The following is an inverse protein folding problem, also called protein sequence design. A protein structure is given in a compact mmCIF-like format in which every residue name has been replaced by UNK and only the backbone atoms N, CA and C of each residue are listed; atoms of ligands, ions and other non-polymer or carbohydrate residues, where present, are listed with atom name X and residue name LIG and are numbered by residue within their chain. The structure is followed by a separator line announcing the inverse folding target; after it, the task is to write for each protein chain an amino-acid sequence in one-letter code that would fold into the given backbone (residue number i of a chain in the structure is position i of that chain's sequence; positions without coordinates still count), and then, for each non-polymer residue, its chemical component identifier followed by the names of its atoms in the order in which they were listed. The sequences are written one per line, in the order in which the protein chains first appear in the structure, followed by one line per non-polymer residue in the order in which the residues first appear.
data_IF_213066136694
#
_entry.id   IF_213066136694
#
_cell.length_a   1.000
_cell.length_b   1.000
_cell.length_c   1.000
_cell.angle_alpha   90.00
_cell.angle_beta   90.00
_cell.angle_gamma   90.00
#
_symmetry.space_group_name_H-M   'P 1'
#
loop_
_entity.id
_entity.type
_entity.pdbx_description
1 polymer ?
#
# COMPACT_ATOMS: atom_id res chain seq x y z
N UNK A 1 9.04 -19.60 -2.78
CA UNK A 1 9.30 -18.16 -1.27
C UNK A 1 8.12 -17.23 -2.13
N UNK A 2 7.28 -16.47 -1.29
CA UNK A 2 6.50 -15.47 -1.84
C UNK A 2 7.56 -13.87 -2.18
N UNK A 3 6.94 -13.31 -2.86
CA UNK A 3 7.73 -11.97 -3.26
C UNK A 3 6.93 -10.66 -3.27
N UNK A 4 6.87 -10.07 -2.21
CA UNK A 4 5.88 -8.81 -2.02
C UNK A 4 5.99 -8.06 -3.22
N UNK A 5 4.87 -7.26 -3.93
CA UNK A 5 4.70 -6.66 -4.90
C UNK A 5 5.65 -5.17 -4.36
N UNK A 6 5.90 -4.98 -3.12
CA UNK A 6 6.99 -3.62 -2.88
C UNK A 6 8.76 -4.19 -2.91
N UNK A 7 8.87 -5.36 -3.10
CA UNK A 7 10.31 -5.77 -3.38
C UNK A 7 10.66 -6.38 -4.51
N UNK A 8 9.97 -6.10 -5.49
CA UNK A 8 9.57 -6.53 -7.22
C UNK A 8 9.26 -5.35 -8.06
N UNK A 9 10.73 -4.54 -8.61
CA UNK A 9 10.65 -4.05 -10.04
C UNK A 9 10.36 -4.88 -11.14
N UNK A 10 10.02 -4.09 -11.74
CA UNK A 10 9.57 -4.36 -13.44
C UNK A 10 8.99 -3.33 -14.12
N UNK A 11 9.07 -3.79 -15.64
CA UNK A 11 8.23 -2.86 -16.59
C UNK A 11 7.02 -3.05 -16.23
N UNK A 12 5.71 -2.36 -15.89
CA UNK A 12 4.33 -2.73 -16.10
C UNK A 12 3.92 -2.52 -17.69
N UNK A 13 4.45 -2.01 -18.33
CA UNK A 13 3.73 -1.62 -19.54
C UNK A 13 4.58 -2.63 -20.96
N UNK A 14 5.21 -3.90 -20.02
CA UNK A 14 5.51 -5.01 -20.81
C UNK A 14 4.48 -5.39 -21.47
N UNK A 15 4.79 -6.27 -22.48
CA UNK A 15 4.09 -7.24 -23.47
C UNK A 15 3.88 -8.44 -22.35
N UNK A 16 4.61 -9.13 -21.64
CA UNK A 16 4.98 -10.06 -21.06
C UNK A 16 5.88 -10.18 -19.50
N UNK A 17 5.09 -10.50 -18.16
CA UNK A 17 5.70 -10.60 -17.20
C UNK A 17 7.25 -11.44 -17.81
N UNK A 18 7.04 -12.51 -18.30
CA UNK A 18 8.05 -13.20 -18.72
C UNK A 18 9.25 -12.88 -19.19
N UNK A 19 9.24 -11.88 -20.34
CA UNK A 19 9.95 -11.11 -21.09
C UNK A 19 10.68 -9.82 -20.53
N UNK A 20 9.97 -9.49 -19.45
CA UNK A 20 10.94 -8.26 -19.25
C UNK A 20 11.41 -8.38 -18.04
N UNK A 21 13.14 -7.52 -17.88
CA UNK A 21 13.94 -7.70 -17.05
C UNK A 21 13.34 -7.11 -15.52
N UNK A 22 13.73 -7.92 -14.52
CA UNK A 22 13.10 -8.08 -12.83
C UNK A 22 14.19 -7.65 -11.75
N UNK A 23 13.80 -6.98 -11.03
CA UNK A 23 14.86 -6.82 -9.86
C UNK A 23 13.75 -7.17 -8.42
N UNK A 24 14.66 -8.05 -7.61
CA UNK A 24 14.42 -8.23 -7.08
C UNK A 24 15.35 -7.78 -5.51
N UNK A 25 14.21 -6.85 -4.24
CA UNK A 25 15.09 -6.58 -3.29
C UNK A 25 14.79 -7.44 -1.89
N UNK A 26 15.70 -7.67 -1.40
CA UNK A 26 15.91 -8.32 -0.56
C UNK A 26 16.76 -7.63 0.79
N UNK A 27 15.98 -7.54 1.76
CA UNK A 27 16.76 -7.12 3.32
C UNK A 27 17.47 -8.67 3.60
N UNK A 28 18.99 -8.56 3.87
CA UNK A 28 19.43 -10.06 4.33
C UNK A 28 21.07 -9.31 5.71
N UNK A 29 20.54 -9.75 6.51
CA UNK A 29 21.70 -9.52 7.41
C UNK A 29 23.15 -10.05 6.73
N UNK A 30 24.08 -9.20 7.51
CA UNK A 30 25.90 -9.71 7.17
C UNK A 30 26.31 -10.36 7.46
N UNK A 31 25.62 -11.40 8.38
CA UNK A 31 26.02 -13.07 8.53
C UNK A 31 25.43 -13.95 7.52
N UNK A 32 24.31 -13.81 7.23
CA UNK A 32 23.33 -14.40 5.90
C UNK A 32 24.53 -14.10 4.49
N UNK A 33 24.52 -13.02 4.16
CA UNK A 33 25.46 -12.60 2.94
C UNK A 33 26.92 -13.11 3.37
N UNK A 34 28.07 -13.49 4.28
CA UNK A 34 28.73 -13.94 4.31
C UNK A 34 28.89 -15.83 4.55
N UNK A 35 27.76 -16.12 5.12
CA UNK A 35 27.60 -17.53 4.81
C UNK A 35 27.27 -18.13 3.62
N UNK A 36 27.03 -17.04 2.38
CA UNK A 36 26.34 -17.43 1.22
C UNK A 36 27.99 -16.99 0.33
N UNK A 37 28.75 -16.59 0.46
CA UNK A 37 30.08 -16.38 0.00
C UNK A 37 30.76 -17.51 0.45
N UNK A 38 30.82 -17.93 1.74
CA UNK A 38 31.48 -18.98 2.28
C UNK A 38 30.90 -20.42 1.63
N UNK A 39 29.80 -20.24 0.90
CA UNK A 39 29.17 -21.75 0.41
C UNK A 39 29.88 -21.84 -0.67
N UNK A 40 30.45 -20.88 -1.29
CA UNK A 40 31.04 -20.79 -2.62
C UNK A 40 32.86 -20.70 -2.58
N UNK A 41 33.60 -20.87 -1.40
CA UNK A 41 35.05 -20.78 -1.43
C UNK A 41 35.97 -20.52 -2.12
N UNK A 42 35.43 -20.78 -3.56
CA UNK A 42 36.59 -20.49 -5.24
C UNK A 42 36.67 -19.20 -5.45
N UNK A 43 35.10 -18.13 -5.17
CA UNK A 43 34.49 -17.01 -6.04
C UNK A 43 35.29 -16.09 -5.00
N UNK A 44 36.58 -15.98 -5.37
CA UNK A 44 37.04 -14.45 -5.12
C UNK A 44 36.90 -12.90 -5.27
N UNK A 45 36.03 -12.95 -6.30
CA UNK A 45 35.21 -11.83 -6.66
C UNK A 45 34.41 -11.16 -5.24
N UNK A 46 33.35 -12.31 -4.70
CA UNK A 46 32.44 -12.36 -3.93
C UNK A 46 33.39 -12.06 -2.26
N UNK A 47 34.02 -12.24 -2.21
CA UNK A 47 34.89 -11.92 -0.94
C UNK A 47 35.33 -10.30 -0.91
N UNK A 48 36.27 -10.07 -2.22
CA UNK A 48 36.60 -8.88 -2.41
C UNK A 48 35.08 -7.64 -2.06
N UNK A 49 33.93 -8.00 -3.04
CA UNK A 49 32.91 -7.11 -3.15
C UNK A 49 32.69 -7.16 -1.84
N UNK A 50 32.72 -8.09 -1.05
CA UNK A 50 31.99 -7.77 0.37
C UNK A 50 32.95 -6.91 1.60
N UNK A 51 34.25 -7.59 0.82
CA UNK A 51 35.37 -6.31 2.08
C UNK A 51 35.15 -4.77 1.64
N UNK A 52 34.90 -4.57 0.32
CA UNK A 52 35.03 -3.45 -0.39
C UNK A 52 33.48 -2.81 0.03
N UNK A 53 32.00 -3.39 0.21
CA UNK A 53 30.98 -3.41 1.32
C UNK A 53 31.48 -2.32 2.51
N UNK A 54 32.20 -3.31 3.18
CA UNK A 54 32.72 -3.38 5.04
C UNK A 54 33.68 -1.77 5.18
N UNK A 55 34.62 -1.47 4.00
CA UNK A 55 34.97 -0.53 3.97
C UNK A 55 34.59 0.66 3.27
N UNK A 56 33.58 0.72 2.59
CA UNK A 56 32.54 1.59 1.83
C UNK A 56 31.86 2.37 2.83
N UNK A 57 30.99 1.26 3.90
CA UNK A 57 30.01 1.38 4.65
C UNK A 57 31.24 2.32 5.86
N UNK A 58 32.29 1.93 6.59
CA UNK A 58 32.89 2.81 7.53
C UNK A 58 33.06 3.84 6.98
N UNK A 59 33.23 4.02 6.05
CA UNK A 59 33.99 5.52 5.39
C UNK A 59 32.76 6.82 4.87
N UNK A 60 31.73 5.92 5.38
CA UNK A 60 30.93 6.87 5.20
C UNK A 60 29.74 7.60 5.99
N UNK A 61 30.57 8.73 6.61
CA UNK A 61 29.89 9.29 7.86
C UNK A 61 29.47 10.69 6.94
N UNK A 62 29.39 11.07 5.75
CA UNK A 62 28.60 12.07 5.27
C UNK A 62 27.93 11.98 4.24
N UNK A 63 26.47 11.10 4.09
CA UNK A 63 25.93 11.45 2.42
C UNK A 63 24.86 11.78 2.47
N UNK A 64 25.00 13.71 1.77
CA UNK A 64 24.44 14.21 1.79
C UNK A 64 23.17 13.70 0.37
N UNK A 65 22.30 13.40 0.34
CA UNK A 65 21.78 13.86 -1.15
C UNK A 65 21.02 12.54 -1.99
N UNK A 66 20.41 11.64 -1.04
CA UNK A 66 19.53 11.10 -1.58
C UNK A 66 18.22 10.61 -0.69
N UNK A 67 17.08 11.77 -1.15
CA UNK A 67 16.03 11.50 -0.36
C UNK A 67 15.41 10.46 -0.89
N UNK A 68 14.79 9.88 -1.98
CA UNK A 68 14.37 8.62 -2.52
C UNK A 68 14.85 6.90 -1.92
N UNK A 69 16.36 7.30 -1.33
CA UNK A 69 16.85 6.32 -0.57
C UNK A 69 16.38 6.31 0.49
N UNK A 70 16.34 7.39 1.34
CA UNK A 70 16.20 7.58 2.61
C UNK A 70 14.61 6.92 3.10
N UNK A 71 13.82 7.66 1.98
CA UNK A 71 11.82 7.22 2.35
C UNK A 71 12.08 5.96 2.15
N UNK A 72 12.78 4.76 1.32
CA UNK A 72 12.88 3.57 1.12
C UNK A 72 13.30 2.71 2.29
N UNK A 73 14.14 3.26 2.90
CA UNK A 73 14.54 2.85 4.54
C UNK A 73 13.72 3.14 5.66
N UNK A 74 13.37 4.29 5.78
CA UNK A 74 12.50 4.84 6.55
C UNK A 74 10.76 3.72 6.22
N UNK A 75 10.38 3.27 5.29
CA UNK A 75 9.58 2.19 4.86
C UNK A 75 10.02 1.08 5.53
N UNK A 76 11.53 0.62 5.63
CA UNK A 76 11.77 -0.59 6.03
C UNK A 76 11.84 -0.60 7.65
N UNK A 77 11.65 0.83 8.34
CA UNK A 77 11.23 0.90 9.78
C UNK A 77 13.11 1.34 10.15
N UNK A 78 13.79 2.12 9.42
CA UNK A 78 15.24 2.79 9.89
C UNK A 78 14.74 3.76 9.76
N UNK A 79 14.95 4.97 11.32
CA UNK A 79 14.74 6.34 11.20
C UNK A 79 15.80 7.08 10.49
N UNK A 80 16.31 6.77 10.16
CA UNK A 80 17.55 7.18 9.09
C UNK A 80 18.30 6.61 8.20
N UNK A 81 18.90 6.97 6.66
CA UNK A 81 20.13 6.35 5.96
C UNK A 81 21.30 5.98 6.90
N UNK A 82 21.67 6.50 7.90
CA UNK A 82 23.01 6.45 8.91
C UNK A 82 22.55 4.59 9.64
N UNK A 83 21.38 5.40 10.34
CA UNK A 83 20.22 3.67 10.95
C UNK A 83 20.67 2.90 10.46
N UNK A 84 20.65 2.89 9.01
CA UNK A 84 20.97 1.71 8.09
C UNK A 84 22.27 1.19 7.86
N UNK A 85 23.27 2.11 7.47
CA UNK A 85 24.78 1.71 7.55
C UNK A 85 25.27 1.43 8.77
N UNK A 86 24.46 1.75 9.76
CA UNK A 86 25.12 1.36 11.28
C UNK A 86 24.52 0.02 11.63
N UNK A 87 23.53 -0.73 11.10
CA UNK A 87 22.68 -1.92 11.43
C UNK A 87 23.48 -2.92 10.50
N UNK A 88 23.65 -4.21 11.01
CA UNK A 88 24.11 -6.03 10.54
C UNK A 88 23.08 -5.93 9.16
N UNK A 89 22.01 -4.90 8.66
CA UNK A 89 21.62 -5.25 7.73
C UNK A 89 22.00 -4.73 6.63
N UNK A 90 21.79 -5.56 5.24
CA UNK A 90 22.21 -5.26 4.06
C UNK A 90 21.03 -5.45 2.76
N UNK A 91 21.10 -4.05 2.19
CA UNK A 91 20.03 -4.41 0.80
C UNK A 91 20.82 -5.12 -0.15
N UNK A 92 19.98 -6.29 -0.19
CA UNK A 92 20.17 -6.98 -1.67
C UNK A 92 19.43 -6.94 -3.05
N UNK A 93 20.08 -6.22 -4.14
CA UNK A 93 19.17 -6.51 -5.22
C UNK A 93 19.59 -7.08 -6.23
N UNK A 94 18.21 -8.33 -6.57
CA UNK A 94 18.65 -9.39 -7.35
C UNK A 94 18.21 -9.33 -8.81
N UNK A 95 19.11 -8.67 -9.89
CA UNK A 95 18.26 -8.32 -11.28
C UNK A 95 18.51 -10.03 -12.53
N UNK A 96 17.43 -9.92 -12.90
CA UNK A 96 17.31 -10.87 -14.13
C UNK A 96 16.53 -10.24 -15.00
N UNK A 97 17.53 -10.82 -16.31
CA UNK A 97 16.90 -10.44 -17.52
C UNK A 97 18.75 -9.80 -18.58
N UNK A 98 18.43 -8.90 -19.56
CA UNK A 98 19.33 -8.58 -20.33
C UNK A 98 19.90 -7.68 -20.27
N UNK A 99 21.28 -7.97 -19.61
CA UNK A 99 22.02 -6.53 -19.82
C UNK A 99 22.95 -6.07 -21.25
N UNK A 100 22.58 -4.93 -22.00
CA UNK A 100 23.43 -4.45 -22.79
C UNK A 100 24.75 -3.30 -22.20
N UNK A 101 25.72 -3.59 -22.31
CA UNK A 101 26.51 -2.46 -22.33
C UNK A 101 27.59 -0.99 -23.12
N UNK A 102 26.53 -0.51 -22.86
CA UNK A 102 26.61 0.83 -23.58
C UNK A 102 28.34 1.51 -24.51
N UNK A 103 29.41 1.23 -23.00
CA UNK A 103 30.66 1.52 -23.42
C UNK A 103 31.59 -0.18 -24.42
N UNK A 104 31.08 -1.04 -24.20
CA UNK A 104 31.88 -1.88 -25.26
C UNK A 104 31.03 -2.72 -26.23
N UNK A 105 29.56 -1.92 -26.26
CA UNK A 105 28.66 -2.23 -26.93
C UNK A 105 28.14 -3.93 -26.91
N UNK A 106 28.69 -4.81 -25.56
CA UNK A 106 28.60 -5.97 -25.49
C UNK A 106 27.37 -6.23 -25.39
N UNK A 107 26.14 -7.39 -25.33
CA UNK A 107 25.33 -7.66 -25.40
C UNK A 107 25.22 -9.17 -24.30
N UNK A 108 24.51 -9.09 -23.05
CA UNK A 108 24.49 -10.64 -22.33
C UNK A 108 23.14 -10.78 -22.19
N UNK A 109 22.99 -11.74 -22.89
CA UNK A 109 21.83 -12.41 -22.57
C UNK A 109 21.57 -13.09 -21.36
N UNK A 110 20.43 -13.40 -20.77
CA UNK A 110 19.91 -13.72 -19.74
C UNK A 110 20.66 -13.95 -18.83
N UNK A 111 20.93 -12.69 -17.95
CA UNK A 111 22.26 -12.70 -17.11
C UNK A 111 20.98 -12.66 -15.46
N UNK A 112 21.78 -12.72 -14.44
CA UNK A 112 21.50 -12.81 -13.18
C UNK A 112 22.75 -12.11 -12.54
N UNK A 113 22.34 -10.64 -11.78
CA UNK A 113 23.39 -9.68 -10.80
C UNK A 113 22.72 -9.52 -9.66
N UNK A 114 23.56 -10.00 -8.60
CA UNK A 114 23.63 -9.80 -7.38
C UNK A 114 24.61 -8.46 -6.74
N UNK A 115 23.64 -7.34 -6.47
CA UNK A 115 24.44 -6.08 -6.09
C UNK A 115 23.91 -5.92 -5.22
N UNK A 116 24.80 -5.26 -3.96
CA UNK A 116 24.58 -5.16 -2.11
C UNK A 116 24.69 -3.50 -2.87
N UNK A 117 24.38 -2.81 -1.26
CA UNK A 117 23.76 -1.32 -1.48
C UNK A 117 23.75 -0.43 -2.61
N UNK A 118 23.28 -1.22 -3.73
CA UNK A 118 22.98 -0.47 -5.19
C UNK A 118 24.65 -0.20 -5.37
N UNK A 119 25.35 -0.45 -4.89
CA UNK A 119 27.18 -0.36 -5.94
C UNK A 119 27.79 -1.17 -5.76
N UNK A 120 27.74 -2.40 -4.95
CA UNK A 120 28.93 -3.52 -4.79
C UNK A 120 28.18 -4.70 -5.36
N UNK A 121 28.67 -4.73 -6.77
CA UNK A 121 28.48 -6.26 -7.55
C UNK A 121 29.08 -7.64 -7.11
N UNK A 122 28.02 -8.23 -6.27
CA UNK A 122 28.63 -9.46 -5.97
C UNK A 122 28.97 -10.46 -6.61
N UNK A 123 27.75 -10.58 -7.32
CA UNK A 123 28.23 -11.87 -8.97
C UNK A 123 26.79 -11.61 -10.18
N UNK A 124 27.73 -11.60 -10.95
CA UNK A 124 27.31 -11.84 -12.49
C UNK A 124 27.43 -13.12 -13.21
N UNK A 125 26.58 -13.59 -13.25
CA UNK A 125 26.16 -14.97 -14.16
C UNK A 125 25.34 -14.75 -14.67
N UNK A 126 25.43 -16.34 -15.67
CA UNK A 126 24.40 -17.06 -16.48
C UNK A 126 23.12 -17.78 -15.39
N UNK A 127 21.93 -17.06 -16.27
CA UNK A 127 20.46 -17.60 -15.39
C UNK A 127 20.76 -18.81 -15.23
N UNK A 128 21.08 -19.87 -13.87
CA UNK A 128 21.07 -21.35 -13.73
C UNK A 128 19.44 -22.03 -14.10
N UNK A 129 18.77 -21.38 -14.44
CA UNK A 129 17.36 -21.43 -14.49
C UNK A 129 16.97 -22.39 -15.71
N UNK A 130 17.08 -23.83 -15.42
CA UNK A 130 16.46 -23.99 -17.04
C UNK A 130 15.41 -23.62 -17.78
N UNK A 131 14.30 -22.38 -17.72
CA UNK A 131 13.46 -22.02 -18.07
C UNK A 131 13.69 -20.89 -19.22
N UNK A 132 15.09 -21.16 -18.89
CA UNK A 132 15.41 -19.68 -19.94
C UNK A 132 14.95 -18.24 -19.64
N UNK A 133 14.15 -18.07 -18.37
CA UNK A 133 13.64 -16.92 -17.56
C UNK A 133 13.65 -16.86 -16.33
N UNK A 134 13.57 -15.69 -15.82
CA UNK A 134 13.98 -15.68 -14.37
C UNK A 134 12.87 -16.80 -13.85
N UNK A 135 12.95 -17.47 -12.74
CA UNK A 135 11.80 -18.32 -12.08
C UNK A 135 11.30 -17.90 -11.41
N UNK A 136 10.15 -16.46 -11.70
CA UNK A 136 9.61 -16.11 -10.75
C UNK A 136 8.45 -15.88 -11.79
N UNK A 137 6.85 -15.76 -11.07
CA UNK A 137 5.65 -16.13 -11.52
C UNK A 137 4.92 -15.14 -11.09
N UNK A 138 4.01 -14.72 -11.71
CA UNK A 138 3.00 -13.38 -11.08
C UNK A 138 1.41 -13.98 -11.61
N UNK A 139 0.81 -13.59 -10.55
CA UNK A 139 -0.47 -14.12 -10.32
C UNK A 139 -1.42 -12.95 -10.19
N UNK A 140 -2.34 -12.67 -10.88
CA UNK A 140 -3.25 -11.23 -10.68
C UNK A 140 -4.66 -11.59 -10.93
N UNK A 141 -4.99 -11.54 -9.49
CA UNK A 141 -6.80 -11.45 -9.52
C UNK A 141 -7.51 -11.70 -10.93
N UNK A 142 -7.35 -10.20 -11.20
CA UNK A 142 -8.31 -9.97 -12.44
C UNK A 142 -7.13 -9.04 -13.31
N UNK A 143 -6.21 -9.78 -14.40
CA UNK A 143 -5.47 -8.79 -15.49
C UNK A 143 -6.43 -7.83 -16.16
N UNK A 144 -4.84 -7.04 -16.31
CA UNK A 144 -5.73 -5.66 -16.88
C UNK A 144 -4.37 -6.12 -18.44
N UNK A 145 -4.93 -5.39 -19.53
CA UNK A 145 -4.67 -5.37 -20.61
C UNK A 145 -3.37 -4.38 -21.27
N UNK A 146 -3.73 -3.51 -20.10
CA UNK A 146 -2.71 -2.12 -20.53
C UNK A 146 -1.60 -2.38 -19.27
N UNK A 147 -1.71 -2.99 -18.30
CA UNK A 147 -0.43 -2.82 -17.07
C UNK A 147 -0.72 -4.51 -16.54
N UNK A 148 0.67 -4.89 -16.71
CA UNK A 148 1.15 -6.13 -15.90
C UNK A 148 0.78 -6.23 -14.39
N UNK A 149 0.38 -5.31 -13.39
CA UNK A 149 -0.10 -4.90 -12.63
C UNK A 149 -1.85 -5.40 -12.23
N UNK A 150 -1.73 -6.10 -11.85
CA UNK A 150 -3.60 -7.17 -12.21
C UNK A 150 -4.41 -6.02 -11.15
N UNK A 151 -5.82 -6.01 -11.24
CA UNK A 151 -6.44 -5.57 -10.19
C UNK A 151 -7.10 -6.19 -8.67
N UNK A 152 -6.73 -5.64 -7.83
CA UNK A 152 -6.73 -6.27 -6.91
C UNK A 152 -8.50 -6.84 -6.17
N UNK A 153 -9.10 -7.68 -5.49
CA UNK A 153 -10.58 -7.94 -5.37
C UNK A 153 -11.55 -6.40 -4.95
N UNK A 154 -10.63 -5.67 -4.21
CA UNK A 154 -11.19 -4.52 -3.45
C UNK A 154 -11.05 -3.36 -4.49
N UNK A 155 -10.53 -3.49 -5.80
CA UNK A 155 -10.49 -2.14 -6.07
C UNK A 155 -11.95 -1.51 -6.31
N UNK A 156 -12.54 -2.13 -7.23
CA UNK A 156 -13.74 -2.06 -7.68
C UNK A 156 -14.64 -1.16 -6.96
N UNK A 157 -14.48 -1.60 -4.98
CA UNK A 157 -15.47 -0.46 -4.11
C UNK A 157 -14.38 0.14 -3.54
N UNK A 158 -13.22 0.85 -3.81
CA UNK A 158 -12.75 1.79 -2.99
C UNK A 158 -13.42 3.31 -3.78
N UNK A 159 -14.15 3.62 -4.63
CA UNK A 159 -15.33 4.51 -5.06
C UNK A 159 -16.23 4.62 -4.19
N UNK A 160 -17.12 3.18 -3.81
CA UNK A 160 -18.27 3.01 -2.77
C UNK A 160 -17.93 3.69 -1.57
N UNK A 161 -16.53 2.97 -1.24
CA UNK A 161 -16.05 3.46 0.24
C UNK A 161 -15.62 4.58 0.64
N UNK A 162 -15.23 5.11 -0.30
CA UNK A 162 -15.34 7.08 -0.20
C UNK A 162 -16.79 7.78 -0.35
N UNK A 163 -17.44 7.21 -0.71
CA UNK A 163 -19.12 7.63 -1.30
C UNK A 163 -19.80 7.53 0.44
N UNK A 164 -19.01 6.29 1.53
CA UNK A 164 -19.92 5.89 2.46
C UNK A 164 -19.14 7.13 3.24
N UNK A 165 -17.51 6.94 3.62
CA UNK A 165 -16.96 7.79 4.26
C UNK A 165 -17.08 9.23 4.52
N UNK A 166 -17.44 9.87 2.87
CA UNK A 166 -18.33 11.57 2.74
C UNK A 166 -19.49 11.15 3.35
N UNK A 167 -20.47 10.50 3.46
CA UNK A 167 -21.42 10.29 3.97
C UNK A 167 -21.62 10.55 5.48
N UNK A 168 -20.68 9.45 6.31
CA UNK A 168 -20.43 9.85 7.47
C UNK A 168 -20.16 10.61 8.00
N UNK A 169 -18.71 11.17 7.34
CA UNK A 169 -18.38 12.47 7.72
C UNK A 169 -19.53 13.73 7.59
N UNK A 170 -20.11 13.97 6.32
CA UNK A 170 -21.49 15.00 6.85
C UNK A 170 -22.93 15.07 7.56
N UNK A 171 -22.56 13.46 7.65
CA UNK A 171 -23.48 12.77 9.10
C UNK A 171 -22.76 13.64 10.58
N UNK A 172 -21.55 13.42 10.50
CA UNK A 172 -20.86 14.36 12.00
C UNK A 172 -20.86 14.94 12.09
N UNK A 173 -20.74 15.90 10.57
CA UNK A 173 -20.72 17.74 10.49
C UNK A 173 -22.02 17.88 11.02
N UNK A 174 -22.91 17.10 10.85
CA UNK A 174 -23.98 17.94 11.03
C UNK A 174 -24.72 17.73 12.43
N UNK A 175 -24.06 16.29 12.84
CA UNK A 175 -24.37 16.30 14.55
C UNK A 175 -23.67 17.37 15.39
N UNK A 176 -22.65 17.56 15.09
CA UNK A 176 -21.40 18.78 15.91
C UNK A 176 -22.34 20.26 15.93
N UNK A 177 -22.81 20.58 14.52
CA UNK A 177 -23.61 21.99 14.29
C UNK A 177 -24.70 21.92 15.31
N UNK A 178 -25.45 20.55 15.50
CA UNK A 178 -26.53 20.37 15.92
C UNK A 178 -26.07 20.43 17.88
N UNK A 179 -25.30 19.96 18.12
CA UNK A 179 -24.18 19.90 19.52
C UNK A 179 -24.21 21.47 19.79
N UNK A 180 -23.51 22.17 18.62
CA UNK A 180 -23.10 23.66 19.11
C UNK A 180 -23.64 24.53 18.00
N UNK A 181 -24.94 24.86 17.80
CA UNK A 181 -25.39 25.19 17.20
C UNK A 181 -24.95 26.91 17.03
N UNK A 182 -25.09 27.17 15.76
CA UNK A 182 -24.34 28.62 15.53
C UNK A 182 -25.42 30.07 15.97
N UNK A 183 -24.96 30.28 16.60
CA UNK A 183 -25.73 31.63 17.55
C UNK A 183 -25.99 33.07 16.94
N UNK A 184 -27.47 33.18 16.00
CA UNK A 184 -27.33 34.61 15.36
C UNK A 184 -27.75 35.07 16.49
N UNK A 185 -27.28 36.60 16.02
CA UNK A 185 -27.59 37.61 17.53
C UNK A 185 -28.03 38.76 16.57
N UNK A 186 -29.09 39.69 16.60
CA UNK A 186 -29.45 40.55 16.01
C UNK A 186 -30.31 41.73 16.85
N UNK A 187 -29.48 42.74 16.38
CA UNK A 187 -29.58 44.22 17.55
C UNK A 187 -28.62 44.60 18.86
N UNK A 188 -29.23 44.91 19.56
CA UNK A 188 -28.41 45.38 20.76
C UNK A 188 -28.80 44.41 21.42
N UNK A 189 -27.46 43.07 22.08
CA UNK A 189 -27.63 42.18 22.82
C UNK A 189 -26.45 42.30 23.51
N UNK A 190 -26.75 43.15 25.17
CA UNK A 190 -25.39 42.37 25.69
C UNK A 190 -24.96 41.04 26.04
N UNK A 191 -23.43 41.42 26.01
CA UNK A 191 -22.17 39.82 25.77
C UNK A 191 -23.16 38.68 27.67
N UNK A 192 -23.31 37.92 27.00
CA UNK A 192 -23.79 36.90 28.33
C UNK A 192 -23.07 35.93 27.78
N UNK A 193 -22.73 35.07 29.19
CA UNK A 193 -21.59 33.38 29.46
C UNK A 193 -22.88 32.75 28.51
N UNK A 194 -22.52 31.56 27.92
CA UNK A 194 -23.40 30.71 27.42
C UNK A 194 -23.36 29.36 28.59
N UNK A 195 -24.04 29.23 29.71
CA UNK A 195 -24.46 28.59 30.89
C UNK A 195 -26.03 27.96 31.10
N UNK A 196 -26.36 26.83 31.50
CA UNK A 196 -27.29 26.64 31.61
C UNK A 196 -28.10 27.30 32.65
N UNK A 197 -29.18 27.57 32.23
CA UNK A 197 -30.14 29.12 33.20
C UNK A 197 -29.62 30.45 33.32
N UNK A 198 -28.42 30.95 32.09
CA UNK A 198 -28.11 32.28 31.95
C UNK A 198 -28.85 32.80 31.65
N UNK A 199 -29.26 34.04 31.80
CA UNK A 199 -30.39 35.44 31.62
C UNK A 199 -29.78 36.64 30.40
N UNK A 200 -30.38 36.39 29.69
CA UNK A 200 -30.34 37.06 28.40
C UNK A 200 -30.85 39.26 28.44
N UNK A 201 -30.04 40.06 28.58
CA UNK A 201 -30.60 41.10 28.28
C UNK A 201 -30.83 41.90 27.08
N UNK A 202 -32.07 41.96 26.63
CA UNK A 202 -31.53 42.38 25.18
C UNK A 202 -32.39 43.71 24.75
N UNK A 203 -32.28 44.72 24.08
CA UNK A 203 -32.87 45.90 23.54
C UNK A 203 -34.41 45.26 23.04
N UNK A 204 -35.01 46.39 22.61
CA UNK A 204 -36.27 46.43 22.41
C UNK A 204 -36.31 45.49 20.55
N UNK A 205 -35.30 45.96 19.80
CA UNK A 205 -34.78 45.28 18.61
C UNK A 205 -34.36 44.22 18.67
N UNK A 206 -34.09 43.44 19.63
CA UNK A 206 -32.67 42.82 19.80
C UNK A 206 -33.54 41.55 19.85
N UNK A 207 -32.61 40.24 18.84
CA UNK A 207 -33.23 38.99 18.65
C UNK A 207 -31.67 37.88 19.02
N UNK A 208 -32.00 36.71 19.67
CA UNK A 208 -31.34 35.92 19.69
C UNK A 208 -31.83 34.44 19.60
N UNK A 209 -31.18 34.06 18.04
CA UNK A 209 -32.01 32.24 17.76
C UNK A 209 -30.41 31.44 17.24
N UNK A 210 -31.06 30.46 17.54
CA UNK A 210 -30.50 29.64 16.61
C UNK A 210 -30.39 29.47 15.34
N UNK A 211 -29.11 28.95 14.62
CA UNK A 211 -29.49 28.23 12.96
C UNK A 211 -28.98 26.76 13.03
N UNK A 212 -29.90 26.35 12.85
CA UNK A 212 -30.66 24.97 12.80
C UNK A 212 -30.02 24.10 11.76
N UNK A 213 -29.20 23.64 11.60
CA UNK A 213 -28.91 22.74 10.11
C UNK A 213 -30.13 22.15 9.92
N UNK A 214 -30.25 21.91 8.35
CA UNK A 214 -31.07 21.15 8.10
C UNK A 214 -30.57 19.61 8.10
N UNK A 215 -31.38 18.38 8.89
CA UNK A 215 -31.33 17.05 9.14
C UNK A 215 -31.60 16.28 8.08
N UNK A 216 -32.00 16.71 7.19
CA UNK A 216 -31.68 15.27 5.63
C UNK A 216 -30.89 15.32 5.64
N UNK A 217 -29.18 15.62 5.95
CA UNK A 217 -27.79 14.59 6.21
C UNK A 217 -27.83 13.52 6.78
N UNK A 218 -28.59 13.46 8.29
CA UNK A 218 -29.24 12.67 8.37
C UNK A 218 -29.97 11.15 8.26
N UNK A 219 -30.57 11.44 7.52
CA UNK A 219 -31.29 10.66 6.62
C UNK A 219 -30.46 9.29 5.48
N UNK A 220 -28.90 9.93 5.41
CA UNK A 220 -28.12 9.38 5.01
C UNK A 220 -27.94 7.90 4.85
N UNK A 221 -28.35 7.15 6.13
CA UNK A 221 -28.47 5.53 6.62
C UNK A 221 -29.00 4.96 5.57
N UNK A 222 -29.97 5.27 4.59
CA UNK A 222 -30.76 4.57 3.59
C UNK A 222 -29.83 4.36 2.38
N UNK A 223 -28.86 5.17 2.19
CA UNK A 223 -28.21 5.45 0.93
C UNK A 223 -26.45 4.45 1.53
N UNK A 224 -26.42 4.72 2.65
CA UNK A 224 -25.20 4.47 3.31
C UNK A 224 -25.53 2.77 3.33
N UNK A 225 -26.82 2.02 3.73
CA UNK A 225 -27.57 0.76 3.60
C UNK A 225 -26.99 0.28 2.38
N UNK A 226 -27.70 0.76 1.12
CA UNK A 226 -27.58 0.44 -0.56
C UNK A 226 -26.25 0.37 -0.71
N UNK A 227 -25.49 1.33 -0.40
CA UNK A 227 -24.17 1.00 -0.83
C UNK A 227 -23.15 0.05 -0.18
N UNK A 228 -23.49 -0.60 0.91
CA UNK A 228 -22.89 -1.41 1.40
C UNK A 228 -23.71 -2.87 0.73
N UNK A 229 -24.63 -2.77 0.88
CA UNK A 229 -25.58 -4.24 0.02
C UNK A 229 -24.74 -4.17 -0.99
N UNK A 230 -24.68 -3.23 -2.05
CA UNK A 230 -23.93 -3.05 -3.45
C UNK A 230 -22.23 -3.53 -3.40
N UNK A 231 -21.77 -3.22 -2.32
CA UNK A 231 -20.19 -4.23 -2.42
C UNK A 231 -20.09 -5.26 -2.05
N UNK A 232 -21.25 -6.04 -1.25
CA UNK A 232 -21.25 -7.52 -0.69
C UNK A 232 -21.30 -7.88 -2.29
N UNK A 233 -22.44 -7.35 -2.77
CA UNK A 233 -22.91 -8.16 -3.88
C UNK A 233 -21.61 -8.02 -4.93
N UNK A 234 -20.66 -7.33 -5.01
CA UNK A 234 -19.71 -6.99 -5.93
C UNK A 234 -18.31 -7.41 -5.14
N UNK A 235 -18.32 -7.90 -4.11
CA UNK A 235 -17.39 -8.50 -3.12
C UNK A 235 -17.51 -9.81 -3.24
N UNK A 236 -18.62 -10.45 -3.97
CA UNK A 236 -18.84 -11.71 -4.20
C UNK A 236 -18.93 -12.36 -2.53
N UNK A 237 -19.13 -11.59 -1.46
CA UNK A 237 -19.13 -12.24 -0.32
C UNK A 237 -20.62 -11.79 0.48
N UNK A 238 -21.42 -12.54 0.24
CA UNK A 238 -22.88 -12.65 0.71
C UNK A 238 -23.17 -12.93 1.99
N UNK A 239 -23.90 -12.30 2.73
CA UNK A 239 -23.73 -12.94 4.56
C UNK A 239 -24.33 -13.96 4.50
N UNK A 240 -24.74 -14.72 3.76
CA UNK A 240 -25.25 -16.21 4.09
C UNK A 240 -23.93 -17.17 3.69
N UNK A 241 -22.39 -16.66 2.53
CA UNK A 241 -21.11 -17.51 2.48
C UNK A 241 -20.27 -17.25 3.73
N UNK A 242 -20.30 -16.02 4.70
CA UNK A 242 -20.06 -15.47 5.80
C UNK A 242 -20.84 -16.41 6.97
N UNK A 243 -21.47 -17.14 6.67
CA UNK A 243 -22.43 -18.04 8.01
C UNK A 243 -24.02 -16.94 8.68
N UNK A 244 -23.70 -15.49 8.23
CA UNK A 244 -24.44 -14.76 8.90
C UNK A 244 -25.90 -15.21 8.59
N UNK A 245 -27.10 -15.01 9.45
CA UNK A 245 -28.10 -15.27 8.72
C UNK A 245 -29.07 -14.30 8.44
N UNK A 246 -29.33 -14.18 7.25
CA UNK A 246 -30.61 -13.39 6.95
C UNK A 246 -32.38 -13.76 7.09
N UNK A 247 -32.95 -12.86 8.16
CA UNK A 247 -34.22 -13.25 8.01
C UNK A 247 -35.15 -13.45 6.72
N UNK A 248 -35.56 -14.71 6.84
CA UNK A 248 -36.44 -15.36 5.75
C UNK A 248 -36.10 -16.80 5.81
N UNK A 249 -37.40 -18.13 5.35
CA UNK A 249 -37.07 -19.48 5.78
C UNK A 249 -36.29 -19.18 4.42
N UNK A 250 -35.17 -19.87 4.31
CA UNK A 250 -34.29 -20.33 2.81
C UNK A 250 -34.00 -21.68 3.02
N UNK A 251 -34.48 -22.49 1.89
CA UNK A 251 -34.38 -23.98 2.16
C UNK A 251 -32.40 -24.17 2.03
N UNK A 252 -32.41 -25.19 2.13
CA UNK A 252 -31.14 -26.01 2.25
C UNK A 252 -30.10 -25.56 0.83
N UNK A 253 -31.40 -25.93 -0.37
CA UNK A 253 -30.89 -26.04 -1.52
C UNK A 253 -30.32 -24.23 -2.14
N UNK A 254 -31.32 -23.52 -1.75
CA UNK A 254 -30.85 -21.91 -2.15
C UNK A 254 -29.84 -21.47 -1.49
N UNK A 255 -28.91 -21.84 0.18
CA UNK A 255 -28.38 -21.86 0.67
C UNK A 255 -27.03 -21.82 -0.37
N UNK A 256 -26.94 -23.28 -0.77
CA UNK A 256 -26.02 -23.98 -1.48
C UNK A 256 -26.04 -23.47 -2.78
N UNK A 257 -26.84 -23.46 -3.56
CA UNK A 257 -26.98 -22.34 -4.34
C UNK A 257 -26.52 -21.44 -4.77
N UNK A 258 -26.24 -20.30 -3.55
CA UNK A 258 -25.64 -19.32 -2.82
C UNK A 258 -24.47 -19.46 -2.66
N UNK A 259 -23.82 -20.19 -2.38
CA UNK A 259 -22.72 -20.77 -1.76
C UNK A 259 -21.97 -20.85 -3.26
N UNK A 260 -22.68 -21.55 -4.28
CA UNK A 260 -21.66 -21.94 -5.24
C UNK A 260 -21.79 -20.79 -6.75
N UNK A 261 -22.37 -20.14 -6.25
CA UNK A 261 -23.02 -18.85 -7.20
C UNK A 261 -21.51 -17.71 -6.59
N UNK A 262 -21.47 -18.25 -5.60
CA UNK A 262 -19.83 -17.25 -4.51
C UNK A 262 -18.80 -17.35 -4.83
N UNK A 263 -18.79 -18.75 -5.06
CA UNK A 263 -17.20 -19.55 -5.54
C UNK A 263 -16.73 -19.43 -6.47
N UNK A 264 -17.68 -18.72 -7.58
CA UNK A 264 -17.46 -18.45 -9.06
C UNK A 264 -16.93 -17.18 -9.19
N UNK A 265 -16.87 -16.46 -8.24
CA UNK A 265 -16.47 -15.42 -8.37
C UNK A 265 -14.74 -15.31 -8.04
#
# INVERSE_FOLDING_TARGET
TRISPYDICFNPIAKSFSSTPKIIRSMKTMGEVKREIDLDPTNESMKEAFKKLLEGRRSVRNTEGDYNKSNGFVADGFSSIEQYYESDMIEVLTFFGDIFDKESGDFFQDRVVTVMDRAYVLSNEENPSWLGTAPIFHAGWRNRQDNLYAMGPLDNLVGMQYRIDHLENLKADVFDQIAYPIMKIRGDVEDFEFSPGARIYMGEEGDVGYLQPDPMALQADMQIHLLEQKMEEMAGAPKQAMGIRTPGEKTAFEVQSLQNSASRI
#
